data_IF_460914390437
#
_entry.id   IF_460914390437
#
_cell.length_a   1.000
_cell.length_b   1.000
_cell.length_c   1.000
_cell.angle_alpha   90.00
_cell.angle_beta   90.00
_cell.angle_gamma   90.00
#
_symmetry.space_group_name_H-M   'P 1'
#
loop_
_entity.id
_entity.type
_entity.pdbx_description
1 polymer ?
#
# COMPACT_ATOMS: atom_id res chain seq x y z
N UNK A 1 10.25 23.07 -14.39
CA UNK A 1 10.89 22.78 -13.15
C UNK A 1 11.02 21.06 -12.82
N UNK A 2 12.45 20.69 -13.01
CA UNK A 2 12.81 19.17 -13.02
C UNK A 2 13.22 18.79 -11.90
N UNK A 3 12.46 17.68 -10.69
CA UNK A 3 13.02 17.19 -9.78
C UNK A 3 13.75 15.74 -9.76
N UNK A 4 14.58 15.20 -8.82
CA UNK A 4 15.21 14.44 -9.06
C UNK A 4 14.12 13.81 -7.73
N UNK A 5 14.27 12.40 -7.94
CA UNK A 5 13.30 11.68 -6.59
C UNK A 5 14.38 10.04 -6.97
N UNK A 6 14.08 9.86 -5.64
CA UNK A 6 14.50 8.40 -5.35
C UNK A 6 13.53 7.18 -4.82
N UNK A 7 13.66 6.36 -5.12
CA UNK A 7 12.33 5.39 -5.59
C UNK A 7 12.59 4.56 -3.70
N UNK A 8 11.39 4.67 -3.01
CA UNK A 8 11.44 4.40 -1.83
C UNK A 8 10.97 2.84 -1.40
N UNK A 9 9.85 2.33 -2.01
CA UNK A 9 8.80 1.39 -1.96
C UNK A 9 8.09 1.24 -3.45
N UNK A 10 8.19 -0.58 -3.77
CA UNK A 10 7.16 -0.62 -5.09
C UNK A 10 6.14 -0.96 -4.34
N UNK A 11 4.88 -0.80 -4.84
CA UNK A 11 3.72 -1.06 -4.38
C UNK A 11 2.80 -1.96 -5.22
N UNK A 12 2.98 -1.62 -6.79
CA UNK A 12 2.39 -2.87 -7.80
C UNK A 12 3.58 -3.38 -8.70
N UNK A 13 3.88 -4.52 -8.61
CA UNK A 13 5.01 -5.07 -10.14
C UNK A 13 4.48 -5.78 -10.99
N UNK A 14 4.47 -4.99 -11.93
CA UNK A 14 4.58 -5.96 -13.48
C UNK A 14 5.67 -6.03 -14.07
N UNK A 15 5.74 -6.80 -14.84
CA UNK A 15 7.36 -6.46 -15.91
C UNK A 15 8.01 -5.33 -15.38
N UNK A 16 7.87 -4.22 -15.20
CA UNK A 16 8.06 -2.88 -14.06
C UNK A 16 7.36 -2.27 -13.26
N UNK A 17 7.88 -1.38 -12.45
CA UNK A 17 6.93 -1.26 -11.55
C UNK A 17 6.05 0.15 -11.92
N UNK A 18 4.45 -0.70 -11.51
CA UNK A 18 2.87 -0.17 -12.08
C UNK A 18 3.04 0.74 -10.97
N UNK A 19 3.37 1.06 -9.65
CA UNK A 19 3.38 2.22 -9.06
C UNK A 19 4.32 1.98 -7.10
N UNK A 20 4.82 3.19 -7.56
CA UNK A 20 6.00 3.34 -6.26
C UNK A 20 5.53 4.57 -6.08
N UNK A 21 6.12 4.24 -4.36
CA UNK A 21 6.71 5.27 -3.87
C UNK A 21 8.18 6.18 -4.12
N UNK A 22 8.09 7.59 -3.94
CA UNK A 22 9.60 8.01 -4.65
C UNK A 22 9.64 9.18 -3.36
N UNK A 23 10.45 9.92 -2.99
CA UNK A 23 11.09 10.65 -2.16
C UNK A 23 11.82 11.96 -2.94
N UNK A 24 11.45 12.77 -2.84
CA UNK A 24 12.33 14.01 -3.24
C UNK A 24 13.45 14.55 -2.57
N UNK A 25 14.32 15.52 -2.68
CA UNK A 25 15.77 15.54 -1.61
C UNK A 25 15.32 16.23 -0.32
N UNK A 26 13.86 16.96 -0.56
CA UNK A 26 13.66 17.67 0.81
C UNK A 26 13.21 16.99 2.11
N UNK A 27 12.67 15.46 1.33
CA UNK A 27 12.01 14.81 2.45
C UNK A 27 10.51 14.26 1.71
N UNK A 28 9.87 14.81 0.89
CA UNK A 28 8.59 14.96 0.17
C UNK A 28 8.56 13.37 -0.71
N UNK A 29 6.99 12.73 -0.23
CA UNK A 29 6.97 11.96 -0.40
C UNK A 29 5.98 11.74 -1.59
N UNK A 30 6.08 10.86 -3.25
CA UNK A 30 5.25 11.33 -4.27
C UNK A 30 5.03 10.29 -4.41
N UNK A 31 3.69 9.79 -5.18
CA UNK A 31 3.08 8.68 -5.43
C UNK A 31 3.23 8.53 -6.92
N UNK A 32 4.08 7.38 -7.90
CA UNK A 32 3.69 7.49 -8.99
C UNK A 32 3.28 6.16 -9.75
N UNK A 33 2.29 6.42 -10.46
CA UNK A 33 1.78 5.78 -11.22
C UNK A 33 2.11 4.85 -12.89
N UNK A 34 1.95 4.13 -13.04
CA UNK A 34 2.38 4.30 -14.70
C UNK A 34 0.83 4.27 -15.65
N UNK A 35 1.22 4.55 -16.67
CA UNK A 35 0.24 4.85 -17.53
C UNK A 35 0.61 3.92 -18.98
N UNK A 36 -0.32 3.87 -20.04
CA UNK A 36 -0.26 3.09 -20.98
C UNK A 36 0.26 2.06 -21.47
N UNK A 37 0.80 1.06 -19.97
CA UNK A 37 1.98 -0.12 -20.18
C UNK A 37 3.31 -0.03 -20.86
N UNK A 38 3.44 1.61 -20.44
CA UNK A 38 5.21 2.10 -20.71
C UNK A 38 5.87 2.57 -19.61
N UNK A 39 7.06 2.60 -19.26
CA UNK A 39 7.59 3.25 -17.73
C UNK A 39 7.62 4.85 -18.12
N UNK A 40 6.40 5.58 -18.28
CA UNK A 40 6.40 6.76 -17.92
C UNK A 40 5.16 6.70 -16.97
N UNK A 41 5.50 7.69 -16.55
CA UNK A 41 3.91 7.81 -15.10
C UNK A 41 3.72 8.96 -14.97
N UNK A 42 2.62 9.21 -14.09
CA UNK A 42 1.84 10.55 -13.65
C UNK A 42 2.70 10.29 -12.09
N UNK A 43 2.34 11.34 -11.21
CA UNK A 43 3.47 11.60 -9.95
C UNK A 43 2.15 12.85 -9.65
N UNK A 44 2.11 12.56 -8.03
CA UNK A 44 1.50 13.54 -7.16
C UNK A 44 2.23 13.45 -5.92
N UNK A 45 2.25 14.84 -5.52
CA UNK A 45 2.76 14.76 -3.83
C UNK A 45 1.54 13.91 -2.54
N UNK A 46 2.01 13.11 -1.96
CA UNK A 46 0.83 12.38 -1.13
C UNK A 46 1.72 12.67 0.88
N UNK A 47 0.87 13.13 1.52
CA UNK A 47 1.16 12.72 2.93
C UNK A 47 1.87 11.36 3.24
N UNK A 48 2.25 11.20 4.24
CA UNK A 48 2.27 9.72 5.20
C UNK A 48 1.24 8.94 5.81
N UNK A 49 -0.01 10.26 5.88
CA UNK A 49 -0.87 9.88 6.43
C UNK A 49 -1.97 9.51 5.28
N UNK A 50 -2.00 10.22 4.37
CA UNK A 50 -2.75 9.61 3.25
C UNK A 50 -2.48 8.29 2.81
N UNK A 51 -0.95 8.00 2.29
CA UNK A 51 -0.53 7.17 1.86
C UNK A 51 -0.76 5.91 2.74
N UNK A 52 -0.68 5.70 4.13
CA UNK A 52 -1.07 4.87 5.03
C UNK A 52 -2.57 4.33 4.96
N UNK A 53 -3.27 5.58 4.66
CA UNK A 53 -5.37 5.50 4.08
C UNK A 53 -5.31 4.43 2.73
N UNK A 54 -4.25 5.05 2.35
CA UNK A 54 -4.20 4.10 0.57
C UNK A 54 -3.67 2.55 0.96
N UNK A 55 -3.25 2.53 1.87
CA UNK A 55 -1.94 1.33 1.86
C UNK A 55 -3.26 0.46 2.83
N UNK A 56 -4.20 0.92 3.91
CA UNK A 56 -5.20 0.18 3.94
C UNK A 56 -6.44 0.24 3.89
N UNK A 57 -6.55 0.69 2.24
CA UNK A 57 -7.21 0.48 1.53
C UNK A 57 -8.82 1.51 1.93
N UNK A 58 -8.34 2.58 2.56
CA UNK A 58 -9.57 3.35 3.74
C UNK A 58 -9.73 4.20 2.09
N UNK A 59 -8.68 4.60 0.81
CA UNK A 59 -8.67 5.31 -0.08
C UNK A 59 -8.40 4.80 -1.32
N UNK A 60 -9.67 4.97 -2.67
CA UNK A 60 -8.87 4.28 -3.74
C UNK A 60 -7.66 5.24 -4.70
N UNK A 61 -7.03 4.50 -5.44
CA UNK A 61 -5.92 5.66 -6.43
C UNK A 61 -6.86 6.34 -6.82
N UNK A 62 -7.68 6.72 -7.48
CA UNK A 62 -8.63 7.84 -8.47
C UNK A 62 -8.68 8.71 -7.15
N UNK A 63 -9.03 8.74 -6.07
CA UNK A 63 -8.96 9.98 -4.99
C UNK A 63 -7.93 10.47 -4.71
N UNK A 64 -6.49 9.93 -4.62
CA UNK A 64 -5.10 10.50 -4.86
C UNK A 64 -5.10 11.05 -5.91
N UNK A 65 -4.86 10.63 -6.94
CA UNK A 65 -4.75 11.35 -8.28
C UNK A 65 -5.58 11.90 -8.79
N UNK A 66 -6.97 12.21 -8.80
CA UNK A 66 -8.05 13.11 -9.30
C UNK A 66 -7.91 14.56 -8.30
N UNK A 67 -7.60 14.53 -6.75
CA UNK A 67 -7.23 15.56 -6.23
C UNK A 67 -6.22 15.42 -5.35
N UNK A 68 -5.01 15.98 -6.27
CA UNK A 68 -3.23 16.15 -5.57
C UNK A 68 -2.83 16.74 -4.19
N UNK A 69 -2.76 16.75 -3.19
CA UNK A 69 -2.60 17.36 -2.03
C UNK A 69 -2.19 18.54 -2.11
N UNK A 70 -1.16 18.83 -3.52
CA UNK A 70 -0.43 19.95 -3.60
C UNK A 70 -0.87 20.99 -4.49
N UNK A 71 -2.48 20.19 -5.33
CA UNK A 71 -2.63 20.69 -6.85
C UNK A 71 -2.05 20.69 -7.99
N UNK A 72 -0.41 20.02 -7.20
CA UNK A 72 0.17 20.49 -8.82
C UNK A 72 0.71 18.09 -8.91
N UNK A 73 0.94 18.11 -10.42
CA UNK A 73 1.21 16.82 -10.66
C UNK A 73 2.48 16.37 -11.67
N UNK A 74 2.68 15.39 -11.95
CA UNK A 74 4.19 15.49 -12.72
C UNK A 74 4.37 14.41 -13.69
N UNK A 75 4.89 14.31 -14.62
CA UNK A 75 5.18 13.45 -15.57
C UNK A 75 6.84 13.00 -14.88
N UNK A 76 7.13 11.42 -14.88
CA UNK A 76 8.14 10.90 -14.34
C UNK A 76 8.13 9.84 -15.70
N UNK A 77 9.52 9.79 -15.91
CA UNK A 77 10.61 9.01 -16.89
C UNK A 77 11.24 8.39 -15.62
N UNK A 78 11.54 7.13 -15.49
CA UNK A 78 12.47 6.10 -15.43
C UNK A 78 13.53 5.93 -16.27
N UNK A 79 14.24 7.21 -16.21
CA UNK A 79 15.94 6.45 -16.83
C UNK A 79 16.29 5.25 -16.25
N UNK A 80 17.38 4.40 -16.52
CA UNK A 80 18.15 3.29 -16.39
C UNK A 80 19.20 3.81 -14.98
N UNK A 81 18.87 5.05 -14.02
CA UNK A 81 19.54 4.95 -13.10
C UNK A 81 18.72 5.56 -11.82
N UNK A 82 19.20 4.55 -10.99
CA UNK A 82 18.00 4.49 -9.70
C UNK A 82 17.76 6.15 -9.25
N UNK A 83 18.12 6.93 -10.08
CA UNK A 83 17.65 8.47 -10.05
C UNK A 83 16.40 8.03 -10.95
N UNK A 84 14.63 8.96 -10.53
CA UNK A 84 13.65 9.06 -11.24
C UNK A 84 13.52 10.76 -11.48
N UNK A 85 13.31 11.17 -12.81
CA UNK A 85 13.41 12.59 -13.00
C UNK A 85 12.05 12.63 -13.40
N UNK A 86 11.26 13.79 -12.73
CA UNK A 86 9.90 14.25 -12.46
C UNK A 86 10.20 15.37 -13.03
N UNK A 87 8.94 15.46 -14.16
CA UNK A 87 9.02 17.11 -14.84
C UNK A 87 7.46 17.63 -14.24
N UNK A 88 7.29 18.98 -13.34
CA UNK A 88 6.37 19.47 -13.10
C UNK A 88 5.65 19.83 -14.45
N UNK A 89 4.09 19.97 -14.17
CA UNK A 89 3.00 20.22 -15.02
C UNK A 89 2.37 21.40 -14.39
N UNK A 90 2.09 22.18 -15.63
CA UNK A 90 1.56 23.60 -15.53
C UNK A 90 0.18 23.13 -14.75
N UNK A 91 0.12 24.39 -13.59
CA UNK A 91 -0.82 24.07 -13.02
C UNK A 91 -2.56 24.87 -13.06
N UNK A 92 -2.20 25.03 -14.78
CA UNK A 92 -3.19 24.70 -15.48
C UNK A 92 -3.76 23.21 -16.13
N UNK A 93 -2.95 22.49 -16.25
CA UNK A 93 -2.93 21.47 -17.08
C UNK A 93 -3.52 20.26 -15.93
N UNK A 94 -4.72 19.59 -16.17
CA UNK A 94 -4.87 18.53 -15.50
C UNK A 94 -5.03 17.13 -15.81
N UNK A 95 -4.35 16.05 -15.12
CA UNK A 95 -3.97 14.77 -15.44
C UNK A 95 -5.15 14.05 -16.18
N UNK A 96 -4.46 13.76 -17.68
CA UNK A 96 -5.69 13.08 -18.65
C UNK A 96 -6.36 12.51 -17.92
N UNK A 97 -7.59 12.06 -18.44
CA UNK A 97 -8.59 11.24 -17.58
C UNK A 97 -8.00 9.56 -18.20
N UNK A 98 -8.00 9.30 -19.56
CA UNK A 98 -7.18 8.07 -19.77
C UNK A 98 -6.35 7.26 -19.36
N UNK A 99 -5.53 7.99 -18.51
CA UNK A 99 -4.54 8.04 -17.57
C UNK A 99 -4.47 7.84 -16.11
N UNK A 100 -5.69 8.48 -15.80
CA UNK A 100 -6.43 7.92 -14.46
C UNK A 100 -6.90 6.83 -13.80
N UNK A 101 -6.72 6.12 -12.78
CA UNK A 101 -7.07 4.87 -11.90
C UNK A 101 -8.86 5.15 -12.07
N UNK A 102 -9.58 3.60 -12.33
CA UNK A 102 -10.67 3.64 -12.13
C UNK A 102 -11.28 3.99 -11.09
N UNK A 103 -12.56 4.23 -10.76
CA UNK A 103 -13.13 4.18 -9.66
C UNK A 103 -13.30 2.93 -8.82
N UNK A 104 -13.04 2.71 -7.25
CA UNK A 104 -12.69 1.90 -6.66
C UNK A 104 -11.96 1.08 -7.35
N UNK A 105 -10.48 1.91 -7.55
CA UNK A 105 -9.47 0.77 -7.57
C UNK A 105 -8.46 0.70 -6.42
N UNK A 106 -9.00 0.04 -5.64
CA UNK A 106 -8.03 0.22 -4.29
C UNK A 106 -6.72 -0.73 -4.76
N UNK A 107 -5.08 -0.56 -3.85
CA UNK A 107 -4.42 -0.58 -3.67
C UNK A 107 -4.67 -2.66 -3.54
N UNK A 108 -4.19 -3.64 -4.32
CA UNK A 108 -4.62 -5.09 -3.53
C UNK A 108 -3.74 -5.25 -2.17
N UNK A 109 -4.57 -5.66 -1.70
CA UNK A 109 -4.34 -5.48 0.10
C UNK A 109 -3.52 -6.88 0.18
N UNK A 110 -2.32 -6.85 0.36
CA UNK A 110 -1.40 -7.85 0.62
C UNK A 110 -1.47 -7.69 2.23
N UNK A 111 -2.18 -8.48 2.96
CA UNK A 111 -2.53 -8.37 4.56
C UNK A 111 -0.77 -9.00 5.15
N UNK A 112 -0.16 -8.40 5.30
CA UNK A 112 1.08 -8.80 6.25
C UNK A 112 0.59 -9.34 7.35
N UNK A 113 0.32 -10.41 7.61
CA UNK A 113 0.36 -11.42 8.74
C UNK A 113 2.15 -11.97 9.18
N UNK A 114 2.29 -11.09 9.62
CA UNK A 114 3.78 -11.58 10.27
C UNK A 114 3.95 -12.25 10.58
N UNK A 115 4.84 -13.34 10.53
CA UNK A 115 5.00 -14.18 10.88
C UNK A 115 5.25 -14.22 13.28
N UNK A 116 6.19 -13.33 12.76
CA UNK A 116 7.06 -13.18 14.00
C UNK A 116 5.47 -12.64 15.28
N UNK A 117 4.79 -12.13 14.72
CA UNK A 117 3.71 -11.74 15.68
C UNK A 117 2.80 -13.31 16.30
N UNK A 118 2.96 -14.15 15.67
CA UNK A 118 2.57 -15.71 16.28
C UNK A 118 3.27 -16.40 17.25
N UNK A 119 4.96 -15.51 17.16
CA UNK A 119 5.85 -16.21 18.03
C UNK A 119 4.99 -16.31 19.30
N UNK A 120 4.36 -15.20 19.75
CA UNK A 120 4.22 -15.15 21.22
C UNK A 120 2.71 -15.75 21.62
N UNK A 121 2.00 -16.38 20.61
CA UNK A 121 0.86 -16.90 20.37
C UNK A 121 0.40 -17.79 19.65
N UNK A 122 -0.11 -19.24 20.00
CA UNK A 122 -0.55 -19.95 19.50
C UNK A 122 -1.58 -19.65 18.11
N UNK A 123 -0.78 -20.48 16.92
CA UNK A 123 -1.44 -20.27 15.54
C UNK A 123 -3.30 -20.85 16.01
N UNK A 124 -2.99 -22.13 16.52
CA UNK A 124 -4.17 -23.03 16.42
C UNK A 124 -5.35 -22.19 17.40
N UNK A 125 -4.67 -21.53 18.55
CA UNK A 125 -5.67 -20.88 19.47
C UNK A 125 -6.13 -19.59 18.46
N UNK A 126 -6.00 -18.78 17.66
CA UNK A 126 -6.26 -17.74 16.82
C UNK A 126 -7.06 -18.24 15.76
N UNK A 127 -6.70 -19.26 15.45
CA UNK A 127 -7.25 -19.51 14.37
C UNK A 127 -8.84 -19.89 14.63
N UNK A 128 -8.64 -20.65 15.69
CA UNK A 128 -10.40 -20.95 16.41
C UNK A 128 -10.67 -19.78 16.80
N UNK A 129 -10.00 -18.80 17.33
CA UNK A 129 -10.89 -17.43 17.40
C UNK A 129 -11.39 -16.67 16.42
N UNK A 130 -10.74 -16.86 15.54
CA UNK A 130 -11.17 -16.24 14.16
C UNK A 130 -12.27 -17.33 13.18
N UNK A 131 -12.65 -18.27 13.50
CA UNK A 131 -13.71 -18.83 12.65
C UNK A 131 -12.87 -19.59 11.70
N UNK A 132 -11.63 -19.97 12.02
CA UNK A 132 -10.79 -20.61 10.58
C UNK A 132 -10.08 -21.74 11.06
N UNK A 133 -9.91 -22.47 9.67
CA UNK A 133 -9.25 -23.72 9.94
C UNK A 133 -7.53 -23.24 9.96
N UNK A 134 -7.27 -23.86 11.20
CA UNK A 134 -5.61 -23.90 11.35
C UNK A 134 -4.47 -24.33 10.47
N UNK A 135 -4.89 -25.01 9.83
CA UNK A 135 -4.48 -25.13 8.10
C UNK A 135 -3.71 -24.12 7.36
N UNK A 136 -5.37 -23.31 7.30
CA UNK A 136 -4.95 -22.25 6.26
C UNK A 136 -4.36 -21.44 6.81
N UNK A 137 -4.15 -20.72 7.97
CA UNK A 137 -4.03 -20.13 8.82
C UNK A 137 -2.43 -20.25 8.86
N UNK A 138 -2.16 -21.27 8.84
CA UNK A 138 -0.35 -21.48 8.24
C UNK A 138 -0.38 -21.39 7.41
N UNK A 139 -1.20 -21.84 6.43
CA UNK A 139 -0.48 -21.55 4.99
C UNK A 139 -0.68 -19.68 4.34
N UNK A 140 -1.30 -19.21 5.09
CA UNK A 140 -1.16 -17.70 5.24
C UNK A 140 0.26 -17.19 5.67
N UNK A 141 0.65 -17.72 6.94
CA UNK A 141 1.47 -17.57 7.39
C UNK A 141 2.63 -17.81 6.76
N UNK A 142 3.05 -18.91 6.17
CA UNK A 142 3.67 -19.23 5.29
C UNK A 142 4.25 -18.62 3.64
N UNK A 143 2.59 -17.74 3.11
CA UNK A 143 2.91 -17.61 2.44
C UNK A 143 2.39 -18.09 1.16
N UNK A 144 1.89 -19.39 1.36
CA UNK A 144 1.47 -20.71 0.43
C UNK A 144 0.20 -19.88 -0.45
N UNK A 145 -0.56 -19.27 0.45
CA UNK A 145 -1.72 -18.94 0.27
C UNK A 145 -1.75 -17.19 0.44
N UNK A 146 -2.76 -16.21 0.00
CA UNK A 146 -3.17 -15.40 0.54
C UNK A 146 -4.39 -15.01 1.08
N UNK A 147 -4.77 -14.72 2.10
CA UNK A 147 -5.98 -14.06 2.61
C UNK A 147 -6.21 -13.14 2.35
N UNK A 148 -7.82 -13.44 1.63
CA UNK A 148 -8.66 -12.31 1.23
C UNK A 148 -8.55 -11.28 2.77
N UNK A 149 -9.09 -9.70 2.17
CA UNK A 149 -8.80 -8.52 3.00
C UNK A 149 -10.04 -8.66 3.98
N UNK A 150 -11.33 -9.46 4.16
CA UNK A 150 -12.20 -9.81 5.34
C UNK A 150 -11.38 -10.88 6.30
N UNK A 151 -10.42 -12.16 5.41
CA UNK A 151 -10.18 -13.09 6.34
C UNK A 151 -8.92 -12.90 7.03
N UNK A 152 -8.38 -11.47 6.53
CA UNK A 152 -7.29 -10.65 7.22
C UNK A 152 -7.22 -10.23 8.26
N UNK A 153 -8.85 -8.97 8.27
CA UNK A 153 -9.68 -8.85 9.41
C UNK A 153 -10.02 -9.47 10.63
N UNK A 154 -10.57 -10.70 9.70
CA UNK A 154 -10.95 -11.89 11.03
C UNK A 154 -9.74 -12.18 11.81
N UNK A 155 -8.61 -12.30 10.82
CA UNK A 155 -7.33 -13.04 12.10
C UNK A 155 -6.91 -11.71 12.89
N UNK A 156 -7.09 -10.35 12.47
CA UNK A 156 -6.83 -9.09 13.06
C UNK A 156 -7.54 -8.98 14.40
N UNK A 157 -8.97 -9.22 14.16
CA UNK A 157 -9.77 -8.92 15.35
C UNK A 157 -9.61 -10.38 16.42
N UNK A 158 -9.12 -11.09 16.03
CA UNK A 158 -8.91 -12.82 16.91
C UNK A 158 -7.70 -12.42 17.56
N UNK A 159 -7.03 -11.44 17.15
CA UNK A 159 -6.00 -11.48 17.60
C UNK A 159 -5.75 -10.68 19.21
N UNK A 160 -7.09 -9.32 18.63
CA UNK A 160 -7.04 -8.19 19.60
C UNK A 160 -7.70 -8.72 20.70
N UNK A 161 -8.41 -10.24 20.17
CA UNK A 161 -9.92 -10.72 21.49
C UNK A 161 -8.84 -11.29 22.34
N UNK A 162 -7.67 -12.27 21.97
CA UNK A 162 -6.68 -13.02 22.53
C UNK A 162 -5.93 -12.24 23.15
N UNK A 163 -5.66 -10.88 22.92
CA UNK A 163 -4.86 -9.97 23.49
C UNK A 163 -5.26 -9.24 24.35
N UNK A 164 -6.12 -9.44 24.47
CA UNK A 164 -7.78 -8.74 25.68
C UNK A 164 -7.75 -8.98 27.00
N UNK A 165 -8.04 -10.87 26.56
CA UNK A 165 -7.88 -11.71 27.52
C UNK A 165 -6.36 -12.30 28.21
N UNK A 166 -5.35 -11.79 27.80
CA UNK A 166 -4.02 -11.98 28.29
C UNK A 166 -4.11 -11.22 29.13
N UNK A 167 -4.18 -9.59 28.89
CA UNK A 167 -4.34 -8.29 29.65
C UNK A 167 -5.68 -8.59 31.18
N UNK A 168 -6.62 -8.90 30.84
CA UNK A 168 -7.71 -9.53 31.57
C UNK A 168 -7.23 -10.47 32.95
N UNK A 169 -5.95 -11.09 32.49
CA UNK A 169 -5.48 -12.09 33.65
C UNK A 169 -5.64 -11.36 34.91
N UNK A 170 -6.37 -12.08 35.84
CA UNK A 170 -5.95 -11.02 37.17
C UNK A 170 -5.12 -12.97 37.99
N UNK A 171 -4.08 -12.44 39.07
CA UNK A 171 -3.56 -13.34 39.86
C UNK A 171 -4.31 -13.61 41.81
N UNK A 172 -5.30 -14.34 41.78
CA UNK A 172 -5.55 -13.85 43.19
C UNK A 172 -4.64 -14.61 43.83
#
# INVERSE_FOLDING_TARGET
>A
MKISLAVQETLIWHDFPQLFVAKDKIGGLQLCLAFEDTPQYISVAISANRLQDLKLSKIDLLSVFAKPELGAWFRVNLSNTDEVLAEAMPSTEKIPQAWLPLPEEFLPYTPLLRPETFNVVKVGAVAKEAGMNPTLLRQYLSGVKHPSREQALRVQDALHRVAQRLLDVQFV
#
